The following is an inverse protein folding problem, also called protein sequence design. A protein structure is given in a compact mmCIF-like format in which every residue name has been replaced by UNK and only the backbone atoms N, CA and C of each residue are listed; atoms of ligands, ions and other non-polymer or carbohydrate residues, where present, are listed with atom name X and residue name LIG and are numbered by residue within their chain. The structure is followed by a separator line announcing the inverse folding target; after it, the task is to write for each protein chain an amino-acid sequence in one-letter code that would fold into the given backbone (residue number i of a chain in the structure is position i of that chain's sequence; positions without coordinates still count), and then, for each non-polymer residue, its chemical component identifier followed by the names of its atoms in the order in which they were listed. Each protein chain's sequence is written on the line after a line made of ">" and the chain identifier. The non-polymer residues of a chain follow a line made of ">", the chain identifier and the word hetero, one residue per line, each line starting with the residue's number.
data_IF_199878794848
#
_entry.id   IF_199878794848
#
_cell.length_a   1.000
_cell.length_b   1.000
_cell.length_c   1.000
_cell.angle_alpha   90.00
_cell.angle_beta   90.00
_cell.angle_gamma   90.00
#
_symmetry.space_group_name_H-M   'P 1'
#
loop_
_entity.id
_entity.type
_entity.pdbx_description
1 polymer ?
#
# COMPACT_ATOMS: atom_id res chain seq x y z
N UNK A 1 10.67 10.71 1.16
CA UNK A 1 11.47 10.71 0.00
C UNK A 1 10.48 11.05 -1.18
N UNK A 2 9.91 11.84 -2.15
CA UNK A 2 9.11 12.90 -2.75
C UNK A 2 8.57 11.60 -3.54
N UNK A 3 7.45 11.78 -3.51
CA UNK A 3 6.69 10.52 -4.59
C UNK A 3 5.80 11.70 -5.76
N UNK A 4 4.91 12.83 -5.39
CA UNK A 4 4.95 13.78 -5.98
C UNK A 4 4.30 15.07 -5.66
N UNK A 5 3.78 15.88 -6.43
CA UNK A 5 2.80 17.13 -5.35
C UNK A 5 1.65 17.18 -6.18
N UNK A 6 0.79 17.76 -5.15
CA UNK A 6 -0.19 17.33 -5.54
C UNK A 6 -0.82 19.26 -5.09
N UNK A 7 -1.30 19.99 -5.53
CA UNK A 7 -1.46 21.49 -5.32
C UNK A 7 -0.48 21.98 -4.22
N UNK A 8 0.77 21.95 -4.21
CA UNK A 8 1.48 22.48 -3.67
C UNK A 8 1.76 21.85 -2.04
N UNK A 9 0.95 20.66 -2.03
CA UNK A 9 1.10 19.11 -0.80
C UNK A 9 2.37 18.84 -1.57
N UNK A 10 3.40 18.21 -0.87
CA UNK A 10 4.22 17.15 -1.08
C UNK A 10 4.12 15.70 -0.48
N UNK A 11 4.06 14.43 -1.67
CA UNK A 11 2.96 13.69 -1.09
C UNK A 11 4.92 12.68 -0.57
N UNK A 12 4.81 12.08 0.63
CA UNK A 12 6.72 11.70 0.26
C UNK A 12 6.18 10.18 1.06
N UNK A 13 6.83 9.48 0.77
CA UNK A 13 7.44 8.28 1.96
C UNK A 13 8.65 8.72 2.98
N UNK A 14 7.89 8.59 3.78
CA UNK A 14 9.20 9.03 5.38
C UNK A 14 10.13 7.08 5.34
N UNK A 15 11.10 7.29 5.79
CA UNK A 15 12.06 6.07 5.85
C UNK A 15 12.67 6.21 7.50
N UNK A 16 12.41 7.13 8.63
CA UNK A 16 12.24 6.43 9.78
C UNK A 16 11.16 6.40 10.61
N UNK A 17 11.31 5.48 11.33
CA UNK A 17 10.19 4.90 11.95
C UNK A 17 9.05 4.66 11.38
N UNK A 18 8.99 4.24 10.14
CA UNK A 18 7.98 3.89 9.20
C UNK A 18 7.42 2.90 8.98
N UNK A 19 6.58 2.06 9.12
CA UNK A 19 6.61 0.66 9.96
C UNK A 19 4.92 0.08 8.85
N UNK A 20 4.51 -1.16 8.72
CA UNK A 20 3.41 -1.86 8.04
C UNK A 20 2.44 -1.04 8.68
N UNK A 21 1.40 -1.09 7.50
CA UNK A 21 0.96 -1.06 6.00
C UNK A 21 2.00 0.30 5.35
N UNK A 22 2.34 0.01 3.94
CA UNK A 22 2.75 0.58 3.15
C UNK A 22 1.81 2.07 3.14
N UNK A 23 2.93 2.88 3.27
CA UNK A 23 2.35 4.53 3.32
C UNK A 23 2.59 5.48 2.62
N UNK A 24 2.12 6.84 2.20
CA UNK A 24 2.55 7.89 2.01
C UNK A 24 2.09 9.12 3.25
N UNK A 25 3.10 10.09 3.15
CA UNK A 25 2.42 11.15 4.33
C UNK A 25 2.71 12.71 3.53
N UNK A 26 1.65 13.52 3.75
CA UNK A 26 1.46 14.72 3.61
C UNK A 26 1.33 15.50 4.47
N UNK A 27 2.47 16.83 4.31
CA UNK A 27 2.09 17.84 5.60
C UNK A 27 1.53 18.97 4.86
N UNK A 28 0.28 19.63 5.47
CA UNK A 28 -0.17 20.80 4.89
C UNK A 28 0.03 21.71 6.06
N UNK A 29 1.41 21.43 6.88
CA UNK A 29 2.21 22.58 7.89
C UNK A 29 0.91 22.94 9.09
N UNK A 30 -0.11 22.70 9.07
CA UNK A 30 -1.31 22.73 10.32
C UNK A 30 -2.09 21.61 10.49
N UNK A 31 -1.74 20.66 9.73
CA UNK A 31 -2.23 19.12 9.37
C UNK A 31 -1.24 18.11 8.84
N UNK A 32 -0.98 17.01 9.17
CA UNK A 32 -0.47 16.05 8.33
C UNK A 32 -1.37 14.59 7.73
N UNK A 33 -1.39 14.09 6.57
CA UNK A 33 -2.31 13.27 6.40
C UNK A 33 -1.78 11.76 6.29
N UNK A 34 -1.80 10.65 6.30
CA UNK A 34 -1.39 9.75 6.23
C UNK A 34 -2.17 8.69 4.92
N UNK A 35 -1.98 8.39 3.60
CA UNK A 35 -2.69 7.18 2.79
C UNK A 35 -1.98 6.22 2.91
N UNK A 36 -2.62 5.34 3.49
CA UNK A 36 -1.99 3.44 2.76
C UNK A 36 -2.51 3.39 1.53
N UNK A 37 -1.28 2.05 0.73
CA UNK A 37 -1.46 1.54 -0.23
C UNK A 37 -0.64 0.18 -0.13
N UNK A 38 -1.34 -0.50 -1.53
CA UNK A 38 -1.25 -2.24 -0.86
C UNK A 38 -0.10 -2.71 -2.35
N UNK A 39 0.70 -3.60 -2.14
CA UNK A 39 1.57 -4.17 -3.17
C UNK A 39 0.78 -5.65 -3.95
N UNK A 40 -0.27 -5.83 -3.23
CA UNK A 40 -1.51 -7.02 -4.31
C UNK A 40 -2.61 -6.37 -5.08
N UNK A 41 -3.12 -4.70 -4.49
CA UNK A 41 -3.93 -3.85 -5.29
C UNK A 41 -3.63 -2.28 -5.65
N UNK A 42 -4.08 -2.16 -6.55
CA UNK A 42 -3.92 -0.19 -6.78
C UNK A 42 -4.79 0.26 -5.58
N UNK A 43 -5.87 -0.13 -4.46
CA UNK A 43 -6.55 0.80 -3.71
C UNK A 43 -5.47 1.71 -2.84
N UNK A 44 -6.12 2.64 -2.53
CA UNK A 44 -5.55 3.88 -2.00
C UNK A 44 -6.37 4.40 -0.80
N UNK A 45 -6.29 4.45 0.22
CA UNK A 45 -7.44 4.64 1.26
C UNK A 45 -6.52 5.70 2.48
N UNK A 46 -7.24 7.08 2.82
CA UNK A 46 -6.83 7.68 3.62
C UNK A 46 -6.81 6.85 5.22
N UNK A 47 -5.49 6.82 6.01
CA UNK A 47 -5.23 6.49 7.13
C UNK A 47 -5.91 7.12 8.24
N UNK A 48 -5.57 7.97 7.97
CA UNK A 48 -5.68 9.49 9.84
C UNK A 48 -5.73 10.33 8.75
N UNK A 49 -6.01 11.61 9.77
CA UNK A 49 -5.39 13.30 9.28
C UNK A 49 -5.03 13.61 11.36
N UNK A 50 -3.79 14.12 11.32
CA UNK A 50 -3.16 14.52 12.78
C UNK A 50 -2.63 16.34 12.86
N UNK A 51 -3.54 17.14 13.81
CA UNK A 51 -4.49 16.18 14.61
C UNK A 51 -5.97 16.56 13.67
N UNK A 52 -7.09 15.69 14.54
CA UNK A 52 -8.76 15.65 14.00
C UNK A 52 -9.09 17.03 13.58
N UNK A 53 -9.27 17.56 14.60
CA UNK A 53 -9.79 18.98 14.50
C UNK A 53 -9.04 20.07 13.34
N UNK A 54 -7.89 20.00 13.11
CA UNK A 54 -7.27 20.52 11.69
C UNK A 54 -7.49 20.01 10.69
N UNK A 55 -8.54 19.04 10.47
CA UNK A 55 -8.46 18.05 8.94
C UNK A 55 -8.96 19.13 7.83
N UNK A 56 -8.26 19.37 6.72
CA UNK A 56 -8.60 19.99 5.79
C UNK A 56 -9.85 19.39 5.21
N UNK A 57 -10.53 20.64 4.21
CA UNK A 57 -11.51 20.28 3.39
C UNK A 57 -11.78 18.59 2.44
N UNK A 58 -12.30 17.58 2.97
CA UNK A 58 -12.72 16.57 2.43
C UNK A 58 -12.49 16.43 0.71
N UNK A 59 -12.63 17.38 -0.03
CA UNK A 59 -12.14 17.45 -1.29
C UNK A 59 -10.47 17.66 -1.52
N UNK A 60 -9.55 18.08 -0.88
CA UNK A 60 -8.38 18.23 -0.92
C UNK A 60 -8.00 16.54 -0.45
N UNK A 61 -8.16 15.73 0.84
CA UNK A 61 -7.82 14.80 0.54
C UNK A 61 -8.35 13.70 0.13
N UNK A 62 -9.53 13.56 -0.85
CA UNK A 62 -10.07 12.96 -2.13
C UNK A 62 -9.02 12.63 -3.31
N UNK A 63 -8.95 14.31 -3.63
CA UNK A 63 -8.22 14.88 -4.57
C UNK A 63 -6.50 14.66 -4.45
N UNK A 64 -6.32 14.29 -3.04
CA UNK A 64 -4.60 13.65 -2.73
C UNK A 64 -4.88 11.92 -2.67
N UNK A 65 -6.02 11.31 -2.73
CA UNK A 65 -6.10 10.04 -2.69
C UNK A 65 -6.29 9.40 -4.36
N UNK A 66 -7.23 10.25 -5.14
CA UNK A 66 -7.13 9.53 -6.16
C UNK A 66 -5.88 10.38 -7.11
N UNK A 67 -5.37 11.57 -6.88
CA UNK A 67 -3.50 11.58 -7.59
C UNK A 67 -2.57 10.65 -6.93
N UNK A 68 -2.86 10.02 -5.99
CA UNK A 68 -2.07 9.01 -5.59
C UNK A 68 -2.39 7.64 -6.20
N UNK A 69 -3.58 7.58 -6.43
CA UNK A 69 -3.89 6.01 -6.70
C UNK A 69 -3.33 6.08 -8.50
N UNK A 70 -3.21 7.21 -9.17
CA UNK A 70 -2.92 6.65 -10.28
C UNK A 70 -1.46 6.89 -10.03
N UNK A 71 -1.07 6.96 -9.28
CA UNK A 71 0.50 7.25 -9.15
C UNK A 71 1.23 6.13 -8.19
N UNK A 72 0.30 5.15 -7.62
CA UNK A 72 0.82 4.64 -6.77
C UNK A 72 1.92 3.32 -7.15
N UNK A 73 2.17 3.46 -8.22
CA UNK A 73 3.55 2.39 -8.52
C UNK A 73 5.02 3.18 -8.02
N UNK A 74 5.02 4.79 -7.89
CA UNK A 74 6.08 5.49 -7.79
C UNK A 74 6.16 5.05 -6.10
N UNK A 75 4.74 5.26 -5.57
CA UNK A 75 5.48 5.35 -3.85
C UNK A 75 5.61 3.57 -3.78
N UNK A 76 5.23 2.69 -4.65
CA UNK A 76 5.63 1.68 -4.01
C UNK A 76 6.98 1.18 -4.22
N UNK A 77 7.73 1.77 -5.28
CA UNK A 77 8.66 1.79 -5.78
C UNK A 77 9.95 2.54 -4.79
N UNK A 78 9.85 3.29 -4.15
CA UNK A 78 10.34 4.43 -3.05
C UNK A 78 10.42 3.33 -1.96
N UNK A 79 9.05 2.76 -1.70
CA UNK A 79 8.90 2.05 -0.54
C UNK A 79 9.75 0.73 -0.40
N UNK A 80 9.64 0.23 -2.09
CA UNK A 80 10.63 -1.02 -1.92
C UNK A 80 12.01 -0.98 -2.07
N UNK A 81 12.33 0.01 -2.67
CA UNK A 81 14.01 0.29 -2.57
C UNK A 81 14.72 0.67 -1.13
N UNK A 82 13.32 0.99 -0.43
CA UNK A 82 14.02 1.43 0.85
C UNK A 82 14.08 1.05 1.97
N UNK A 83 12.53 0.37 2.11
CA UNK A 83 12.17 -0.35 3.71
C UNK A 83 12.21 -1.75 3.01
N UNK A 84 12.46 -2.30 1.75
CA UNK A 84 12.18 -4.05 1.45
C UNK A 84 11.36 -4.89 1.94
N UNK A 85 10.17 -4.56 2.24
CA UNK A 85 9.06 -5.17 2.71
C UNK A 85 8.12 -4.63 1.62
N UNK A 86 6.92 -5.61 2.13
CA UNK A 86 5.49 -5.32 1.19
C UNK A 86 4.47 -5.70 2.41
N UNK A 87 4.53 -6.09 3.35
CA UNK A 87 4.07 -6.47 4.88
C UNK A 87 2.80 -7.49 4.37
N UNK A 88 3.57 -8.16 3.44
CA UNK A 88 2.05 -9.35 3.34
C UNK A 88 3.05 -10.20 4.02
N UNK A 89 4.04 -11.07 4.23
CA UNK A 89 4.01 -11.85 5.21
C UNK A 89 3.27 -12.66 6.13
N UNK A 90 3.46 -14.03 5.95
CA UNK A 90 2.22 -13.94 7.33
C UNK A 90 0.54 -13.92 7.29
N UNK A 91 0.21 -13.18 6.01
CA UNK A 91 -1.00 -12.54 5.20
C UNK A 91 -1.61 -13.71 5.34
N UNK A 92 -2.62 -14.11 4.40
CA UNK A 92 -3.47 -15.01 4.26
C UNK A 92 -3.87 -14.81 2.72
N UNK A 93 -3.20 -15.56 1.68
CA UNK A 93 -3.71 -15.39 0.21
C UNK A 93 -5.39 -16.33 -0.16
N UNK A 94 -6.45 -15.34 -0.87
CA UNK A 94 -7.50 -16.03 -0.90
C UNK A 94 -7.45 -16.66 -2.30
N UNK A 95 -7.66 -17.67 -2.97
CA UNK A 95 -6.63 -17.97 -4.27
C UNK A 95 -8.40 -18.00 -5.45
N UNK A 96 -9.62 -17.82 -4.52
CA UNK A 96 -11.14 -17.65 -5.75
C UNK A 96 -11.58 -16.39 -5.40
N UNK A 97 -10.97 -15.20 -4.16
CA UNK A 97 -11.43 -13.68 -4.31
C UNK A 97 -9.74 -13.07 -5.38
N UNK A 98 -8.95 -13.39 -4.85
CA UNK A 98 -7.81 -13.37 -5.37
C UNK A 98 -7.38 -12.46 -4.96
N UNK A 99 -7.33 -12.19 -3.60
CA UNK A 99 -6.98 -11.19 -2.79
C UNK A 99 -6.43 -11.79 -1.40
N UNK A 100 -5.66 -10.63 -0.49
CA UNK A 100 -5.54 -10.97 1.12
C UNK A 100 -6.45 -10.61 1.99
N UNK A 101 -6.41 -11.22 2.27
CA UNK A 101 -8.03 -11.87 3.31
C UNK A 101 -6.99 -11.91 5.17
N UNK A 102 -8.27 -11.22 6.14
CA UNK A 102 -7.44 -11.15 7.35
C UNK A 102 -7.97 -12.45 7.61
N UNK A 103 -8.52 -13.37 7.34
CA UNK A 103 -10.01 -14.55 7.70
C UNK A 103 -9.53 -15.45 6.57
N UNK A 104 -9.71 -16.89 6.90
CA UNK A 104 -10.48 -17.69 6.06
C UNK A 104 -11.63 -18.16 6.19
N UNK A 105 -12.98 -17.88 5.28
CA UNK A 105 -14.23 -17.99 5.10
C UNK A 105 -14.27 -19.53 4.54
N UNK A 106 -15.48 -20.16 5.23
CA UNK A 106 -15.80 -21.57 5.11
C UNK A 106 -15.97 -21.87 3.70
N UNK A 107 -15.00 -22.98 2.79
CA UNK A 107 -15.35 -23.50 1.84
C UNK A 107 -14.05 -22.36 0.74
N UNK A 108 -13.60 -21.41 1.19
CA UNK A 108 -12.37 -20.72 0.06
C UNK A 108 -11.02 -21.43 0.26
N UNK A 109 -10.35 -21.42 -0.81
CA UNK A 109 -8.97 -22.07 -0.74
C UNK A 109 -7.56 -20.93 -0.33
N UNK A 110 -7.82 -20.79 0.96
CA UNK A 110 -6.81 -19.65 1.75
C UNK A 110 -5.42 -20.55 1.48
N UNK A 111 -4.17 -19.55 1.51
CA UNK A 111 -2.97 -20.55 1.70
C UNK A 111 -2.10 -18.99 2.79
N UNK A 112 -1.50 -19.32 3.35
CA UNK A 112 -0.55 -18.52 4.28
C UNK A 112 0.51 -17.98 3.32
N UNK A 113 0.60 -16.56 3.31
CA UNK A 113 2.26 -16.48 2.08
C UNK A 113 3.10 -16.24 3.31
N UNK A 114 3.97 -16.96 2.51
CA UNK A 114 5.47 -17.55 3.24
C UNK A 114 6.34 -16.21 2.99
N UNK A 115 6.39 -15.80 1.57
CA UNK A 115 7.02 -14.59 1.38
C UNK A 115 6.38 -13.47 0.02
N UNK A 116 6.53 -12.37 0.24
CA UNK A 116 6.09 -11.61 -0.91
C UNK A 116 7.72 -10.93 -1.79
N UNK A 117 7.70 -10.60 -2.97
CA UNK A 117 8.53 -9.94 -3.46
C UNK A 117 7.97 -8.54 -4.80
N UNK A 118 8.32 -7.33 -4.82
CA UNK A 118 7.87 -6.71 -5.62
C UNK A 118 8.89 -6.77 -6.74
N UNK A 119 8.15 -6.58 -7.67
CA UNK A 119 9.63 -6.31 -9.26
C UNK A 119 9.13 -5.36 -9.66
N UNK A 120 9.63 -4.41 -9.48
CA UNK A 120 9.63 -2.63 -10.12
C UNK A 120 9.70 -2.51 -11.98
N UNK A 121 9.88 -3.37 -12.22
CA UNK A 121 10.45 -3.16 -13.35
C UNK A 121 9.18 -3.55 -14.40
N UNK A 122 8.45 -4.18 -13.82
CA UNK A 122 7.17 -4.90 -14.06
C UNK A 122 5.84 -4.22 -13.57
N UNK A 123 6.23 -3.69 -12.40
CA UNK A 123 4.83 -3.49 -11.31
C UNK A 123 4.01 -4.74 -11.01
N UNK A 124 4.84 -5.78 -11.06
CA UNK A 124 4.43 -7.01 -10.15
C UNK A 124 4.74 -7.38 -9.00
N UNK A 125 3.63 -7.74 -8.38
CA UNK A 125 4.11 -8.77 -7.14
C UNK A 125 4.35 -10.09 -6.84
N UNK A 126 4.82 -10.82 -6.84
CA UNK A 126 5.12 -12.05 -6.70
C UNK A 126 4.79 -12.63 -5.10
N UNK A 127 3.86 -13.52 -4.66
CA UNK A 127 3.75 -14.12 -3.67
C UNK A 127 4.00 -16.02 -3.75
N UNK A 128 4.94 -16.32 -3.04
CA UNK A 128 5.07 -17.89 -2.35
C UNK A 128 4.00 -18.07 -1.68
N UNK A 129 3.24 -19.30 -1.60
CA UNK A 129 2.50 -19.72 -0.90
C UNK A 129 2.98 -20.84 -0.02
N UNK A 130 2.02 -21.04 1.15
CA UNK A 130 2.99 -22.66 2.12
C UNK A 130 1.81 -23.85 1.06
N UNK A 131 2.39 -24.29 0.99
CA UNK A 131 1.80 -25.88 0.58
C UNK A 131 1.45 -25.79 -0.97
N UNK A 132 1.35 -24.28 -1.42
CA UNK A 132 0.35 -24.60 -2.79
C UNK A 132 2.23 -25.01 -3.85
N UNK A 133 1.96 -25.41 -5.03
CA UNK A 133 2.63 -26.06 -5.80
C UNK A 133 3.10 -24.96 -6.56
N UNK A 134 2.19 -23.87 -7.03
CA UNK A 134 2.68 -22.58 -7.53
C UNK A 134 2.45 -21.41 -7.00
N UNK A 135 3.17 -20.48 -7.00
CA UNK A 135 3.26 -19.09 -6.23
C UNK A 135 1.82 -17.90 -7.47
N UNK A 136 1.90 -17.11 -6.57
CA UNK A 136 1.11 -16.02 -7.47
C UNK A 136 2.19 -14.72 -8.16
N UNK A 137 0.99 -14.59 -9.08
CA UNK A 137 2.02 -13.15 -9.65
C UNK A 137 0.56 -12.25 -9.78
N UNK A 138 0.76 -11.05 -9.40
CA UNK A 138 0.17 -10.01 -9.43
C UNK A 138 0.59 -8.63 -10.35
N UNK A 139 -0.08 -8.33 -10.90
CA UNK A 139 0.28 -7.35 -12.21
C UNK A 139 -0.35 -5.82 -11.27
N UNK A 140 0.03 -5.12 -11.29
CA UNK A 140 -0.57 -3.57 -11.13
C UNK A 140 -0.71 -2.79 -11.61
#
# INVERSE_FOLDING_TARGET
>A
MKVFVYKGYAVVVMLRDEHCPPHVHVDGGRWSARFRFSFWHNGVELWDVVPHGRRPALAVLDGLRQALTQRVHLARRIWWSKLRTLCLEQQLWDWQANAVVERSSAGCRVYLIESAHYVEQRNLTRLTLVGAAQGVEIEL
#
